data_IF_079695183543
#
_entry.id   IF_079695183543
#
_cell.length_a   1.000
_cell.length_b   1.000
_cell.length_c   1.000
_cell.angle_alpha   90.00
_cell.angle_beta   90.00
_cell.angle_gamma   90.00
#
_symmetry.space_group_name_H-M   'P 1'
#
loop_
_entity.id
_entity.type
_entity.pdbx_description
1 polymer ?
#
# COMPACT_ATOMS: atom_id res chain seq x y z
N UNK A 1 10.88 -13.51 -9.49
CA UNK A 1 11.96 -14.12 -10.08
C UNK A 1 12.54 -13.69 -11.22
N UNK A 2 13.59 -13.18 -11.35
CA UNK A 2 14.40 -12.53 -12.42
C UNK A 2 15.61 -13.70 -12.67
N UNK A 3 15.26 -14.85 -13.80
CA UNK A 3 16.49 -15.22 -13.82
C UNK A 3 17.70 -15.84 -12.76
N UNK A 4 16.76 -16.77 -11.94
CA UNK A 4 17.64 -17.29 -10.86
C UNK A 4 18.37 -16.49 -9.74
N UNK A 5 18.10 -14.92 -9.58
CA UNK A 5 18.32 -14.34 -8.28
C UNK A 5 17.15 -13.84 -7.44
N UNK A 6 17.42 -13.24 -6.21
CA UNK A 6 16.15 -13.16 -5.55
C UNK A 6 16.54 -11.56 -5.40
N UNK A 7 15.65 -10.38 -5.38
CA UNK A 7 16.21 -8.62 -5.39
C UNK A 7 14.92 -8.37 -4.88
N UNK A 8 15.18 -6.92 -4.90
CA UNK A 8 13.97 -5.66 -4.73
C UNK A 8 13.94 -4.78 -5.94
N UNK A 9 13.38 -4.45 -6.11
CA UNK A 9 12.91 -3.94 -7.45
C UNK A 9 12.16 -2.53 -7.05
N UNK A 10 12.62 -1.46 -7.98
CA UNK A 10 11.75 0.14 -7.89
C UNK A 10 11.60 0.41 -9.12
N UNK A 11 10.18 0.33 -9.38
CA UNK A 11 9.41 0.82 -10.81
C UNK A 11 8.16 2.21 -10.56
N UNK A 12 8.96 2.88 -11.47
CA UNK A 12 7.56 4.34 -11.35
C UNK A 12 6.91 3.66 -12.50
N UNK A 13 5.08 4.14 -11.78
CA UNK A 13 3.63 4.00 -12.27
C UNK A 13 3.60 4.88 -12.74
N UNK A 14 3.39 5.03 -14.35
CA UNK A 14 2.45 6.54 -14.51
C UNK A 14 2.12 6.04 -16.03
N UNK A 15 2.34 7.18 -16.73
CA UNK A 15 1.79 6.85 -18.51
C UNK A 15 3.04 6.35 -19.32
N UNK A 16 4.06 5.79 -18.89
CA UNK A 16 5.14 4.84 -18.71
C UNK A 16 5.47 3.87 -17.05
N UNK A 17 5.87 2.72 -17.43
CA UNK A 17 6.31 2.24 -16.48
C UNK A 17 7.95 2.33 -16.71
N UNK A 18 8.41 2.61 -15.58
CA UNK A 18 9.91 2.76 -15.89
C UNK A 18 10.32 1.96 -14.60
N UNK A 19 11.29 1.09 -14.89
CA UNK A 19 11.95 0.57 -14.48
C UNK A 19 13.18 1.29 -13.73
N UNK A 20 13.20 1.94 -12.29
CA UNK A 20 14.25 2.99 -11.90
C UNK A 20 15.64 2.22 -11.44
N UNK A 21 15.23 0.84 -10.74
CA UNK A 21 16.58 0.19 -10.13
C UNK A 21 16.51 -1.25 -9.43
N UNK A 22 17.17 -2.08 -9.33
CA UNK A 22 17.10 -3.05 -8.54
C UNK A 22 18.56 -3.23 -7.87
N UNK A 23 17.73 -3.63 -6.37
CA UNK A 23 18.90 -4.25 -5.40
C UNK A 23 19.01 -5.85 -5.73
N UNK A 24 19.98 -6.53 -5.59
CA UNK A 24 20.06 -7.84 -5.52
C UNK A 24 20.41 -8.47 -4.11
N UNK A 25 19.54 -9.74 -3.53
CA UNK A 25 19.85 -10.31 -2.85
C UNK A 25 20.69 -11.74 -2.52
N UNK A 26 21.40 -11.35 -1.47
CA UNK A 26 22.15 -13.06 -1.61
C UNK A 26 21.23 -14.10 -1.08
N UNK A 27 20.45 -14.20 -0.26
CA UNK A 27 19.42 -14.93 0.05
C UNK A 27 18.10 -14.74 0.65
N UNK A 28 16.90 -15.32 0.61
CA UNK A 28 15.78 -15.23 1.20
C UNK A 28 15.63 -14.19 2.22
N UNK A 29 14.55 -13.49 2.25
CA UNK A 29 14.44 -12.72 3.85
C UNK A 29 15.25 -11.63 3.91
N UNK A 30 16.31 -11.60 3.15
CA UNK A 30 16.81 -9.96 3.15
C UNK A 30 16.29 -8.97 2.07
N UNK A 31 15.09 -8.95 1.74
CA UNK A 31 14.26 -7.99 1.19
C UNK A 31 14.29 -6.83 1.39
N UNK A 32 13.87 -6.64 3.17
CA UNK A 32 14.05 -5.53 3.90
C UNK A 32 15.04 -4.36 3.44
N UNK A 33 16.52 -4.80 3.97
CA UNK A 33 17.34 -4.26 3.65
C UNK A 33 17.66 -4.13 2.38
N UNK A 34 17.97 -5.35 1.63
CA UNK A 34 18.09 -5.10 -0.09
C UNK A 34 17.05 -3.47 -0.44
N UNK A 35 15.72 -3.46 0.11
CA UNK A 35 14.58 -2.33 -0.17
C UNK A 35 15.00 -0.95 0.21
N UNK A 36 15.59 -1.16 1.35
CA UNK A 36 16.27 -0.13 2.21
C UNK A 36 17.48 0.29 1.53
N UNK A 37 18.50 -0.45 1.16
CA UNK A 37 19.68 0.08 0.30
C UNK A 37 19.29 0.87 -1.36
N UNK A 38 18.03 0.00 -2.04
CA UNK A 38 17.46 0.71 -3.19
C UNK A 38 17.00 2.32 -2.94
N UNK A 39 15.92 2.50 -1.84
CA UNK A 39 15.27 3.61 -1.70
C UNK A 39 16.65 4.55 -1.25
N UNK A 40 17.54 4.02 -0.52
CA UNK A 40 18.73 5.04 -0.11
C UNK A 40 19.77 5.59 -1.84
N UNK A 41 19.42 5.14 -2.36
CA UNK A 41 20.18 5.27 -3.83
C UNK A 41 19.28 5.74 -4.07
N UNK A 42 18.33 5.61 -4.78
CA UNK A 42 17.36 5.92 -5.23
C UNK A 42 16.72 7.52 -4.75
N UNK A 43 17.39 8.40 -3.65
CA UNK A 43 16.67 9.49 -2.96
C UNK A 43 17.98 10.16 -2.94
N UNK A 44 19.12 9.37 -3.26
CA UNK A 44 20.54 10.12 -3.34
C UNK A 44 20.59 10.40 -5.07
N UNK A 45 19.89 9.24 -5.35
CA UNK A 45 20.19 10.02 -7.02
C UNK A 45 18.71 10.70 -7.91
N UNK A 46 17.68 11.11 -7.20
CA UNK A 46 16.83 12.01 -7.96
C UNK A 46 16.27 12.61 -6.95
N UNK A 47 16.94 12.89 -5.75
CA UNK A 47 16.35 13.95 -4.36
C UNK A 47 15.68 13.64 -3.44
N UNK A 48 15.15 14.41 -2.67
CA UNK A 48 13.88 14.36 -1.87
C UNK A 48 12.67 14.61 -2.70
N UNK A 49 11.67 13.81 -2.12
CA UNK A 49 10.11 14.03 -2.99
C UNK A 49 9.95 13.64 -4.34
N UNK A 50 11.04 12.90 -5.26
CA UNK A 50 10.86 12.78 -6.38
C UNK A 50 10.10 12.27 -6.92
N UNK A 51 9.31 11.42 -5.83
CA UNK A 51 7.73 10.84 -6.33
C UNK A 51 6.62 11.07 -5.21
N UNK A 52 5.59 10.85 -5.23
CA UNK A 52 4.83 10.95 -4.05
C UNK A 52 4.65 10.62 -3.02
N UNK A 53 4.03 9.41 -3.53
CA UNK A 53 3.83 8.04 -3.01
C UNK A 53 4.58 6.72 -3.71
N UNK A 54 5.16 6.09 -2.48
CA UNK A 54 5.16 4.71 -2.45
C UNK A 54 4.43 3.79 -2.14
N UNK A 55 4.16 2.84 -3.52
CA UNK A 55 3.49 2.01 -3.14
C UNK A 55 3.79 1.01 -2.91
N UNK A 56 3.64 0.16 -1.44
CA UNK A 56 4.13 -0.82 -1.00
C UNK A 56 2.84 -2.22 -0.58
N UNK A 57 3.79 -3.56 -0.29
CA UNK A 57 2.85 -4.37 0.66
C UNK A 57 3.06 -4.34 1.68
N UNK A 58 2.19 -5.72 2.63
CA UNK A 58 2.57 -5.67 3.25
C UNK A 58 3.44 -5.92 4.33
N UNK A 59 5.30 -6.76 3.84
CA UNK A 59 6.47 -7.36 3.85
C UNK A 59 6.73 -5.65 4.19
N UNK A 60 6.87 -4.65 3.84
CA UNK A 60 7.44 -3.57 3.96
C UNK A 60 6.26 -2.56 4.91
N UNK A 61 5.74 -3.33 5.41
CA UNK A 61 5.15 -2.25 6.55
C UNK A 61 5.96 -2.30 7.88
N UNK A 62 6.91 -1.86 7.93
CA UNK A 62 8.04 -1.54 9.25
C UNK A 62 8.22 -0.01 9.60
N UNK A 63 8.47 -0.13 10.57
CA UNK A 63 8.93 1.27 11.09
C UNK A 63 10.33 2.00 10.20
N UNK A 64 10.96 1.63 9.56
CA UNK A 64 12.61 1.90 9.17
C UNK A 64 11.99 2.35 8.27
N UNK A 65 11.30 1.34 7.35
CA UNK A 65 11.37 1.24 5.52
C UNK A 65 10.07 2.91 5.44
N UNK A 66 9.19 3.06 6.22
CA UNK A 66 8.34 3.93 6.49
C UNK A 66 8.68 5.41 7.11
N UNK A 67 9.56 5.19 7.79
CA UNK A 67 10.15 6.43 8.28
C UNK A 67 11.40 7.11 7.48
N UNK A 68 11.90 5.88 6.60
CA UNK A 68 12.91 6.71 5.30
C UNK A 68 12.20 7.20 4.27
N UNK A 69 11.25 6.35 4.03
CA UNK A 69 9.83 7.51 3.21
C UNK A 69 9.57 8.76 3.48
N UNK A 70 9.28 8.65 4.64
CA UNK A 70 8.63 10.26 5.20
C UNK A 70 9.97 10.85 5.69
N UNK A 71 10.94 10.84 5.76
CA UNK A 71 12.16 11.59 6.29
C UNK A 71 12.53 12.02 4.62
N UNK A 72 12.40 11.55 3.42
CA UNK A 72 12.83 12.43 2.09
C UNK A 72 11.13 12.99 2.02
N UNK A 73 10.29 13.33 2.39
CA UNK A 73 8.95 14.34 1.80
C UNK A 73 8.51 13.42 0.42
N UNK A 74 7.94 12.09 0.73
CA UNK A 74 7.28 10.76 0.34
C UNK A 74 6.36 10.35 0.65
N UNK A 75 5.02 10.16 0.65
CA UNK A 75 3.85 9.37 1.34
C UNK A 75 3.95 8.08 1.06
N UNK A 76 3.73 6.90 1.78
CA UNK A 76 3.62 5.91 1.84
C UNK A 76 1.99 5.50 1.60
N UNK A 77 1.89 4.28 0.80
CA UNK A 77 0.69 3.48 0.73
C UNK A 77 0.78 2.33 0.94
N UNK A 78 0.23 1.34 1.59
CA UNK A 78 0.60 0.22 2.23
C UNK A 78 -0.69 -0.40 1.18
N UNK A 79 -1.03 -1.59 0.57
CA UNK A 79 -1.89 -2.21 0.10
C UNK A 79 -1.70 -3.51 0.92
N UNK A 80 -3.01 -4.11 2.00
CA UNK A 80 -2.15 -5.13 2.75
C UNK A 80 -4.19 -6.30 2.84
N UNK A 81 -3.74 -7.47 2.68
CA UNK A 81 -5.08 -8.35 3.20
C UNK A 81 -4.73 -8.90 4.26
N UNK A 82 -3.79 -8.80 5.27
CA UNK A 82 -3.24 -9.25 6.23
C UNK A 82 -4.01 -8.69 7.33
N UNK A 83 -5.20 -9.52 7.53
CA UNK A 83 -5.77 -8.94 9.44
C UNK A 83 -5.17 -9.31 10.21
N UNK A 84 -3.81 -9.58 10.82
CA UNK A 84 -3.44 -10.18 11.93
C UNK A 84 -2.81 -8.28 12.24
N UNK A 85 -2.48 -7.44 11.42
CA UNK A 85 -1.69 -6.01 12.01
C UNK A 85 -2.23 -5.80 12.84
N UNK A 86 -2.42 -5.21 14.12
CA UNK A 86 -2.35 -4.59 15.04
C UNK A 86 -3.80 -3.29 14.79
N UNK A 87 -3.29 -2.49 13.86
CA UNK A 87 -3.90 -1.31 13.43
C UNK A 87 -5.31 -1.40 12.27
N UNK A 88 -4.82 -2.25 11.63
CA UNK A 88 -6.14 -3.21 10.70
C UNK A 88 -7.06 -4.05 11.99
N UNK A 89 -6.97 -4.64 13.01
CA UNK A 89 -7.48 -5.03 13.60
C UNK A 89 -8.78 -3.93 14.52
N UNK A 90 -7.68 -2.83 14.93
CA UNK A 90 -8.17 -1.53 15.33
C UNK A 90 -9.37 -1.06 14.51
N UNK A 91 -8.90 -0.72 13.48
CA UNK A 91 -9.71 -0.19 12.44
C UNK A 91 -11.13 -0.92 12.24
N UNK A 92 -10.93 -2.28 12.09
CA UNK A 92 -12.29 -3.00 11.50
C UNK A 92 -13.27 -3.15 12.77
N UNK A 93 -12.50 -2.94 13.69
CA UNK A 93 -13.30 -2.88 15.43
C UNK A 93 -14.31 -1.40 15.29
N UNK A 94 -13.74 -0.26 14.68
CA UNK A 94 -14.01 0.66 14.87
C UNK A 94 -14.97 0.74 13.24
N UNK A 95 -14.44 0.37 12.36
CA UNK A 95 -15.66 0.31 11.20
C UNK A 95 -17.12 -0.36 11.39
N UNK A 96 -17.03 -1.93 12.40
CA UNK A 96 -17.85 -2.49 12.42
C UNK A 96 -19.15 -1.89 13.23
N UNK A 97 -18.58 -0.51 13.81
CA UNK A 97 -19.68 0.11 15.18
C UNK A 97 -19.75 1.86 13.58
N UNK A 98 -19.70 1.87 12.87
CA UNK A 98 -19.06 2.99 11.68
C UNK A 98 -20.13 4.11 12.19
N UNK A 99 -21.55 3.70 12.07
CA UNK A 99 -23.02 4.35 12.38
C UNK A 99 -23.03 5.01 13.58
N UNK A 100 -22.16 4.85 14.45
CA UNK A 100 -22.00 5.20 16.07
C UNK A 100 -20.57 6.44 15.98
N UNK A 101 -20.02 6.43 15.37
CA UNK A 101 -18.80 7.07 15.40
C UNK A 101 -18.46 8.13 13.83
N UNK A 102 -19.04 9.17 14.39
CA UNK A 102 -19.30 9.94 13.52
C UNK A 102 -17.64 10.50 12.57
N UNK A 103 -16.38 9.94 13.23
CA UNK A 103 -15.12 10.10 12.58
C UNK A 103 -14.80 9.13 11.53
N UNK A 104 -15.97 7.99 11.62
CA UNK A 104 -15.41 7.17 10.80
C UNK A 104 -16.22 7.58 9.17
N UNK A 105 -15.85 7.72 8.06
CA UNK A 105 -15.98 7.50 6.93
C UNK A 105 -16.71 6.35 6.21
N UNK A 106 -17.59 6.60 5.90
CA UNK A 106 -18.16 5.47 4.69
C UNK A 106 -18.94 6.26 3.83
N UNK A 107 -18.39 5.26 2.90
CA UNK A 107 -18.44 5.70 1.54
C UNK A 107 -19.07 4.74 0.60
N UNK A 108 -19.93 4.60 -0.23
CA UNK A 108 -20.41 3.57 -1.29
C UNK A 108 -20.60 4.20 -2.12
N UNK A 109 -20.38 3.31 -3.42
CA UNK A 109 -20.43 3.79 -4.93
C UNK A 109 -19.78 3.02 -6.06
N UNK A 110 -20.21 3.00 -7.43
CA UNK A 110 -20.08 2.12 -8.54
C UNK A 110 -19.14 2.67 -9.09
N UNK A 111 -18.15 1.91 -9.47
CA UNK A 111 -16.97 1.70 -10.68
C UNK A 111 -17.24 1.29 -12.10
N UNK A 112 -18.12 2.30 -13.05
CA UNK A 112 -18.55 1.97 -14.04
C UNK A 112 -17.55 1.06 -14.72
N UNK A 113 -16.25 1.57 -15.05
CA UNK A 113 -15.08 1.18 -16.04
C UNK A 113 -14.40 -0.35 -15.25
N UNK A 114 -14.68 -0.44 -13.86
CA UNK A 114 -14.42 -2.02 -13.36
C UNK A 114 -15.82 -2.85 -12.90
N UNK A 115 -16.75 -2.31 -13.59
CA UNK A 115 -17.99 -2.86 -13.28
C UNK A 115 -18.37 -3.70 -11.65
N UNK A 116 -18.14 -2.82 -11.29
CA UNK A 116 -17.96 -3.30 -9.52
C UNK A 116 -18.76 -1.77 -8.40
N UNK A 117 -19.52 -2.48 -7.85
CA UNK A 117 -19.75 -1.46 -6.38
C UNK A 117 -18.72 -1.77 -5.48
N UNK A 118 -18.27 -0.55 -4.77
CA UNK A 118 -17.19 -0.80 -3.77
C UNK A 118 -18.42 -0.25 -2.61
N UNK A 119 -17.43 -0.50 -1.73
CA UNK A 119 -18.00 0.32 -0.35
C UNK A 119 -16.51 0.35 0.42
N UNK A 120 -15.93 1.71 1.14
CA UNK A 120 -14.71 2.15 1.91
C UNK A 120 -15.15 2.60 3.22
N UNK A 121 -14.85 1.60 4.22
CA UNK A 121 -15.18 2.80 5.36
C UNK A 121 -13.24 2.96 5.19
N UNK A 122 -12.92 4.11 6.64
CA UNK A 122 -11.94 5.08 6.26
C UNK A 122 -11.37 5.72 7.74
N UNK A 123 -10.93 5.49 8.35
CA UNK A 123 -10.22 6.35 9.48
C UNK A 123 -9.06 6.64 9.79
N UNK A 124 -8.72 8.44 9.94
CA UNK A 124 -7.55 8.66 10.32
C UNK A 124 -6.88 8.24 11.56
N UNK A 125 -5.32 8.95 11.72
CA UNK A 125 -5.13 8.90 13.14
C UNK A 125 -4.77 7.98 13.92
N UNK A 126 -4.33 6.91 12.96
CA UNK A 126 -3.75 5.48 13.81
C UNK A 126 -1.91 5.56 13.97
N UNK A 127 -1.75 5.11 15.25
CA UNK A 127 -0.67 4.95 15.48
C UNK A 127 -0.34 3.47 14.74
N UNK A 128 1.34 3.79 14.57
CA UNK A 128 2.02 2.42 13.90
C UNK A 128 3.17 2.18 14.85
N UNK A 129 3.67 0.65 15.31
CA UNK A 129 4.58 1.26 16.20
C UNK A 129 6.00 1.58 15.69
N UNK A 130 6.61 2.60 16.27
CA UNK A 130 7.55 3.41 15.75
C UNK A 130 7.84 4.24 14.68
N UNK A 131 6.51 3.94 13.79
CA UNK A 131 6.28 5.33 13.12
C UNK A 131 6.05 6.85 13.57
N UNK A 132 6.53 7.56 13.00
CA UNK A 132 6.81 9.14 13.35
C UNK A 132 5.92 9.87 13.13
N UNK A 133 5.05 9.63 12.39
CA UNK A 133 3.55 9.97 11.76
C UNK A 133 2.18 8.99 12.08
N UNK A 134 1.30 9.15 12.30
CA UNK A 134 -0.03 8.69 12.37
C UNK A 134 -0.50 7.94 10.70
N UNK A 135 -0.69 7.28 10.96
CA UNK A 135 -1.75 6.62 9.72
C UNK A 135 -2.91 6.34 9.29
N UNK A 136 -3.40 6.50 8.51
CA UNK A 136 -4.34 6.44 7.38
C UNK A 136 -5.01 5.18 7.77
N UNK A 137 -6.44 4.68 7.62
CA UNK A 137 -6.36 3.36 7.56
C UNK A 137 -8.20 2.95 6.36
N UNK A 138 -7.90 2.62 5.78
CA UNK A 138 -9.18 2.12 4.75
C UNK A 138 -9.69 0.52 4.28
N UNK A 139 -10.61 0.64 4.82
CA UNK A 139 -11.22 -1.04 4.18
C UNK A 139 -11.93 -0.73 3.03
N UNK A 140 -11.28 -1.29 2.15
CA UNK A 140 -12.56 -1.55 0.54
C UNK A 140 -12.69 -2.53 0.19
N UNK A 141 -14.51 -3.06 0.40
CA UNK A 141 -14.82 -3.94 -0.14
C UNK A 141 -15.10 -3.78 -1.31
N UNK A 142 -14.74 -5.03 -2.36
CA UNK A 142 -15.63 -4.45 -3.79
C UNK A 142 -16.71 -5.58 -4.03
N UNK A 143 -17.57 -5.57 -4.76
CA UNK A 143 -18.31 -6.40 -5.13
C UNK A 143 -18.88 -6.40 -6.78
N UNK A 144 -17.98 -7.43 -7.81
CA UNK A 144 -18.10 -7.21 -8.90
C UNK A 144 -19.35 -8.03 -9.73
N UNK A 145 -20.24 -7.05 -10.24
CA UNK A 145 -20.76 -7.85 -11.11
C UNK A 145 -20.81 -8.99 -12.04
N UNK A 146 -21.32 -10.03 -11.79
CA UNK A 146 -21.45 -11.35 -12.74
C UNK A 146 -21.71 -10.88 -14.46
N UNK A 147 -20.59 -11.06 -15.12
CA UNK A 147 -20.89 -10.96 -16.45
C UNK A 147 -21.45 -12.41 -16.68
N UNK A 148 -23.08 -12.43 -16.46
CA UNK A 148 -24.03 -14.12 -16.46
C UNK A 148 -23.50 -14.02 -18.06
N UNK A 149 -22.57 -14.82 -18.51
CA UNK A 149 -22.69 -15.44 -19.97
C UNK A 149 -24.14 -16.04 -19.50
N UNK A 150 -24.96 -15.46 -20.66
CA UNK A 150 -26.14 -16.23 -21.15
C UNK A 150 -25.98 -15.86 -22.05
N UNK A 151 -25.25 -16.81 -23.54
CA UNK A 151 -25.47 -16.84 -24.98
C UNK A 151 -26.68 -17.33 -25.27
N UNK A 152 -27.94 -17.13 -25.80
CA UNK A 152 -28.52 -17.79 -26.53
C UNK A 152 -29.61 -17.09 -27.19
N UNK A 153 -28.84 -16.46 -28.08
CA UNK A 153 -29.65 -15.81 -29.57
C UNK A 153 -28.77 -16.38 -31.01
#
# INVERSE_FOLDING_TARGET
>A
MFGNFYGSVLQSLGEVNLLLDIEETTTKGKELPATRTLLNRAFSEYGKGFVDIFLLDALYADQHTINLILANNSHVLIKTNEGRLTIIQDADSLFRGWKTHDYVKHITGFDSNRLCEYEICYCDSFSFPGVDKTMNVAHIKESYVKTGKREDF
#
